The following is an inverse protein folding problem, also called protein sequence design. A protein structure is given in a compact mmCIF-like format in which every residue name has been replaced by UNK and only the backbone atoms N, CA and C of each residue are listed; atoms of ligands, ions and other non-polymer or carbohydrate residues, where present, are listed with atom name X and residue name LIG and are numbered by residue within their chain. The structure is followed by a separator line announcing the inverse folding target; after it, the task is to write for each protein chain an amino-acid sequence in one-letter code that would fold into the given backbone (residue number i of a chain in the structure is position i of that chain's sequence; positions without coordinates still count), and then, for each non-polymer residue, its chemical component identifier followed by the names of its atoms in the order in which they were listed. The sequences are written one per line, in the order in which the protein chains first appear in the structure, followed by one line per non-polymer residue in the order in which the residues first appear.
data_IF_972359079649
#
_entry.id   IF_972359079649
#
_cell.length_a   1.000
_cell.length_b   1.000
_cell.length_c   1.000
_cell.angle_alpha   90.00
_cell.angle_beta   90.00
_cell.angle_gamma   90.00
#
_symmetry.space_group_name_H-M   'P 1'
#
loop_
_entity.id
_entity.type
_entity.pdbx_description
1 polymer ?
#
# COMPACT_ATOMS: atom_id res chain seq x y z
N UNK A 1 -8.20 -22.82 -13.26
CA UNK A 1 -8.04 -20.65 -12.59
C UNK A 1 -6.73 -20.77 -13.68
N UNK A 2 -6.15 -19.72 -14.34
CA UNK A 2 -5.30 -19.53 -15.39
C UNK A 2 -4.16 -19.22 -14.25
N UNK A 3 -3.08 -19.41 -15.00
CA UNK A 3 -2.18 -18.63 -14.69
C UNK A 3 -1.81 -17.19 -13.93
N UNK A 4 -2.48 -16.73 -14.97
CA UNK A 4 -2.15 -14.88 -14.57
C UNK A 4 -3.68 -15.07 -13.82
N UNK A 5 -4.47 -15.44 -13.44
CA UNK A 5 -5.52 -15.03 -11.98
C UNK A 5 -4.61 -15.72 -10.98
N UNK A 6 -3.40 -16.30 -10.76
CA UNK A 6 -2.62 -16.28 -9.64
C UNK A 6 -1.89 -16.00 -9.27
N UNK A 7 -0.95 -14.71 -10.51
CA UNK A 7 -0.45 -14.06 -10.69
C UNK A 7 -0.64 -12.17 -10.23
N UNK A 8 -1.99 -12.20 -10.40
CA UNK A 8 -2.93 -11.24 -10.17
C UNK A 8 -3.58 -11.60 -8.54
N UNK A 9 -3.51 -12.06 -8.11
CA UNK A 9 -3.75 -13.06 -7.33
C UNK A 9 -2.77 -12.65 -5.65
N UNK A 10 -1.65 -12.45 -6.14
CA UNK A 10 -0.57 -12.55 -5.66
C UNK A 10 0.35 -11.12 -5.50
N UNK A 11 0.14 -10.55 -6.29
CA UNK A 11 -0.06 -9.01 -6.91
C UNK A 11 -0.70 -8.26 -5.82
N UNK A 12 -2.18 -8.20 -6.18
CA UNK A 12 -3.17 -8.18 -5.07
C UNK A 12 -2.77 -8.25 -3.81
N UNK A 13 -2.52 -9.20 -3.14
CA UNK A 13 -1.81 -9.96 -1.68
C UNK A 13 -0.50 -8.80 -1.46
N UNK A 14 0.18 -9.10 -1.88
CA UNK A 14 1.54 -8.17 -1.63
C UNK A 14 1.07 -6.54 -1.68
N UNK A 15 0.63 -5.72 -3.02
CA UNK A 15 0.08 -4.49 -2.56
C UNK A 15 -0.87 -4.26 -1.70
N UNK A 16 -1.92 -5.02 -1.02
CA UNK A 16 -2.51 -4.76 0.12
C UNK A 16 -2.16 -4.60 1.47
N UNK A 17 -0.96 -5.94 1.56
CA UNK A 17 -0.11 -6.11 2.60
C UNK A 17 0.86 -5.02 2.49
N UNK A 18 1.53 -4.24 1.72
CA UNK A 18 1.91 -3.20 1.29
C UNK A 18 1.71 -2.08 2.14
N UNK A 19 0.48 -1.80 1.88
CA UNK A 19 -0.44 -0.60 1.81
C UNK A 19 -0.76 -0.51 3.52
N UNK A 20 -1.13 -1.83 3.91
CA UNK A 20 -1.61 -2.17 5.34
C UNK A 20 0.09 -2.06 6.37
N UNK A 21 1.08 -2.22 6.11
CA UNK A 21 2.00 -2.36 6.74
C UNK A 21 2.86 -1.13 6.62
N UNK A 22 2.89 -0.18 5.84
CA UNK A 22 2.47 0.89 5.65
C UNK A 22 2.28 1.95 6.55
N UNK A 23 0.88 1.81 6.88
CA UNK A 23 0.43 2.50 7.54
C UNK A 23 0.52 2.39 9.30
N UNK A 24 0.75 1.21 9.86
CA UNK A 24 2.06 1.06 11.01
C UNK A 24 3.15 2.21 10.57
N UNK A 25 3.62 2.08 9.75
CA UNK A 25 5.38 2.52 9.63
C UNK A 25 4.54 4.07 10.02
N UNK A 26 4.13 4.33 8.82
CA UNK A 26 3.46 5.96 9.18
C UNK A 26 3.34 6.04 10.48
N UNK A 27 2.13 6.02 11.04
CA UNK A 27 2.16 5.82 12.68
C UNK A 27 3.21 6.07 13.47
N UNK A 28 4.10 4.97 13.51
CA UNK A 28 5.21 5.07 13.85
C UNK A 28 6.10 6.41 13.85
N UNK A 29 6.58 6.62 12.44
CA UNK A 29 6.48 7.85 12.22
C UNK A 29 5.85 9.54 12.59
N UNK A 30 4.83 9.17 12.65
CA UNK A 30 4.01 10.77 13.76
C UNK A 30 4.60 10.50 14.80
N UNK A 31 4.70 9.41 15.64
CA UNK A 31 5.05 9.08 17.14
C UNK A 31 6.47 10.08 17.39
N UNK A 32 7.44 9.37 16.38
CA UNK A 32 8.97 9.90 16.42
C UNK A 32 8.67 11.23 16.43
N UNK A 33 8.32 11.47 15.20
CA UNK A 33 8.38 13.35 14.92
C UNK A 33 7.60 14.22 16.27
N UNK A 34 7.25 13.56 17.24
CA UNK A 34 5.90 14.37 17.88
C UNK A 34 4.83 15.08 17.69
N UNK A 35 4.49 14.31 16.66
CA UNK A 35 3.33 14.70 16.31
C UNK A 35 1.79 14.78 17.20
N UNK A 36 1.15 15.55 17.10
CA UNK A 36 -0.54 15.70 17.68
C UNK A 36 -0.90 14.43 17.78
N UNK A 37 -1.50 13.43 19.11
CA UNK A 37 -2.01 12.22 18.76
C UNK A 37 -3.63 12.29 17.76
N UNK A 38 -4.26 13.56 17.68
CA UNK A 38 -4.96 13.46 16.49
C UNK A 38 -4.55 13.29 14.74
N UNK A 39 -3.15 13.28 14.52
CA UNK A 39 -2.84 13.45 13.28
C UNK A 39 -3.36 11.64 13.12
N UNK A 40 -2.67 10.90 14.25
CA UNK A 40 -3.32 9.32 13.67
C UNK A 40 -4.29 9.14 12.76
N UNK A 41 -5.40 9.56 13.76
CA UNK A 41 -6.60 8.88 12.83
C UNK A 41 -7.08 9.50 11.05
N UNK A 42 -6.28 10.29 11.12
CA UNK A 42 -6.62 11.37 10.08
C UNK A 42 -5.67 10.61 8.69
N UNK A 43 -4.26 9.96 9.07
CA UNK A 43 -3.74 9.38 8.46
C UNK A 43 -4.58 8.22 7.65
N UNK A 44 -5.71 7.82 8.32
CA UNK A 44 -6.65 6.80 7.76
C UNK A 44 -7.75 7.07 7.12
N UNK A 45 -8.11 8.65 7.55
CA UNK A 45 -8.69 9.62 6.98
C UNK A 45 -8.61 10.23 5.67
N UNK A 46 -7.37 10.89 5.86
CA UNK A 46 -6.85 11.11 3.73
C UNK A 46 -6.59 9.85 2.97
N UNK A 47 -6.02 9.03 3.32
CA UNK A 47 -6.50 7.12 2.85
C UNK A 47 -8.06 7.50 2.01
N UNK A 48 -9.08 7.18 3.10
CA UNK A 48 -10.34 7.13 2.45
C UNK A 48 -10.36 8.16 2.17
N UNK A 49 -10.13 9.42 2.05
CA UNK A 49 -10.44 10.51 1.32
C UNK A 49 -10.31 9.76 -0.48
N UNK A 50 -9.22 10.06 -0.36
CA UNK A 50 -9.12 9.61 -1.79
C UNK A 50 -9.57 9.05 -2.31
N UNK A 51 -10.24 7.65 -2.02
CA UNK A 51 -11.59 6.78 -2.62
C UNK A 51 -13.21 7.84 -3.04
N UNK A 52 -13.10 8.86 -2.00
CA UNK A 52 -14.39 9.54 -1.90
C UNK A 52 -14.44 10.40 -2.86
N UNK A 53 -13.05 11.24 -3.32
CA UNK A 53 -12.98 12.46 -4.14
C UNK A 53 -12.64 11.36 -5.67
N UNK A 54 -11.79 10.08 -5.59
CA UNK A 54 -11.81 10.15 -6.91
C UNK A 54 -12.96 8.63 -7.55
N UNK A 55 -13.67 8.52 -6.49
CA UNK A 55 -14.62 7.28 -6.96
C UNK A 55 -15.06 7.73 -8.46
N UNK A 56 -15.70 9.16 -8.71
CA UNK A 56 -16.09 9.59 -10.32
C UNK A 56 -15.09 9.14 -11.27
N UNK A 57 -14.02 9.42 -10.91
CA UNK A 57 -13.14 9.35 -11.89
C UNK A 57 -11.99 8.14 -12.17
N UNK A 58 -12.16 7.53 -10.78
CA UNK A 58 -11.31 6.17 -11.04
C UNK A 58 -11.71 5.21 -12.12
N UNK A 59 -13.33 4.82 -12.14
CA UNK A 59 -13.86 4.05 -13.46
C UNK A 59 -13.64 4.31 -14.71
N UNK A 60 -13.71 5.61 -15.12
CA UNK A 60 -13.35 5.65 -16.32
C UNK A 60 -11.78 5.53 -16.77
N UNK A 61 -10.96 6.24 -15.52
CA UNK A 61 -9.51 6.12 -15.85
C UNK A 61 -9.43 4.68 -15.60
N UNK A 62 -9.95 3.54 -15.13
CA UNK A 62 -9.61 2.25 -14.92
C UNK A 62 -10.20 1.66 -16.60
N UNK A 63 -11.16 1.87 -17.20
CA UNK A 63 -11.29 1.63 -18.51
C UNK A 63 -11.16 2.02 -19.43
N UNK A 64 -10.57 3.01 -19.44
CA UNK A 64 -9.63 3.64 -20.53
C UNK A 64 -8.53 3.36 -21.28
N UNK A 65 -7.98 2.38 -20.36
CA UNK A 65 -6.67 1.79 -20.85
C UNK A 65 -6.69 -0.10 -19.85
N UNK A 66 -5.66 -0.54 -20.52
CA UNK A 66 -5.67 -1.67 -20.58
C UNK A 66 -5.93 -2.05 -18.96
N UNK A 67 -6.17 -3.14 -18.10
CA UNK A 67 -6.20 -2.87 -16.36
C UNK A 67 -4.73 -3.48 -16.20
N UNK A 68 -4.14 -4.68 -16.41
CA UNK A 68 -2.65 -4.33 -16.23
C UNK A 68 -1.59 -3.40 -16.14
N UNK A 69 -2.30 -2.13 -16.88
CA UNK A 69 -1.25 -0.75 -17.07
C UNK A 69 -1.83 -0.11 -16.19
N UNK A 70 -3.08 0.39 -15.49
CA UNK A 70 -3.51 0.34 -14.55
C UNK A 70 -3.56 0.69 -13.58
N UNK A 71 -3.22 -1.12 -13.33
CA UNK A 71 -2.48 -1.40 -11.93
C UNK A 71 -1.23 -1.07 -11.76
N UNK A 72 -0.37 -1.26 -12.96
CA UNK A 72 1.39 -0.71 -12.45
C UNK A 72 0.90 0.40 -12.57
N UNK A 73 0.51 1.30 -13.00
CA UNK A 73 0.52 2.99 -12.71
C UNK A 73 -0.07 3.38 -11.56
N UNK A 74 -1.22 2.42 -11.31
CA UNK A 74 -1.25 2.74 -9.58
C UNK A 74 -0.72 2.58 -8.44
N UNK A 75 0.35 1.57 -9.08
CA UNK A 75 1.38 0.57 -7.69
C UNK A 75 2.16 1.85 -8.00
N UNK A 76 2.54 2.56 -8.99
CA UNK A 76 3.95 3.54 -9.39
C UNK A 76 3.84 4.54 -8.34
N UNK A 77 2.14 4.99 -8.40
CA UNK A 77 1.78 5.85 -7.62
C UNK A 77 1.98 6.05 -6.14
N UNK A 78 1.37 4.78 -5.55
CA UNK A 78 2.23 4.37 -3.91
C UNK A 78 3.42 4.37 -4.40
N UNK A 79 3.84 3.88 -4.74
CA UNK A 79 5.73 3.27 -4.94
C UNK A 79 6.17 5.16 -4.78
N UNK A 80 5.72 5.95 -5.14
CA UNK A 80 5.95 7.23 -4.66
C UNK A 80 5.30 7.91 -3.91
N UNK A 81 4.37 7.71 -3.17
CA UNK A 81 4.07 7.92 -1.77
C UNK A 81 4.69 7.48 -0.63
N UNK A 82 5.50 6.31 -1.11
CA UNK A 82 6.48 5.76 0.48
C UNK A 82 7.54 6.65 -0.45
N UNK A 83 8.16 6.47 -1.17
CA UNK A 83 9.83 8.17 -1.39
C UNK A 83 9.20 8.95 -0.91
N UNK A 84 8.40 9.80 -1.34
CA UNK A 84 7.94 10.92 -0.39
C UNK A 84 7.90 11.04 1.17
N UNK A 85 7.51 10.09 1.39
CA UNK A 85 7.29 9.71 3.31
C UNK A 85 8.82 9.39 3.64
N UNK A 86 9.78 8.85 2.66
CA UNK A 86 11.05 8.93 3.34
C UNK A 86 12.02 9.93 3.08
N UNK A 87 11.56 10.77 2.47
CA UNK A 87 12.42 12.14 1.89
C UNK A 87 12.14 13.22 3.20
N UNK A 88 11.14 12.81 4.14
CA UNK A 88 10.85 13.46 5.46
C UNK A 88 9.66 14.40 5.13
N UNK A 89 8.96 14.03 4.19
CA UNK A 89 7.72 14.90 3.88
C UNK A 89 7.08 14.39 4.85
N UNK A 90 5.72 15.21 5.33
CA UNK A 90 4.59 15.30 6.08
C UNK A 90 4.12 13.52 6.12
N UNK A 91 3.43 13.01 6.59
CA UNK A 91 3.32 11.30 6.64
C UNK A 91 1.86 11.51 6.24
N UNK A 92 1.30 12.39 6.45
CA UNK A 92 -0.54 12.18 5.89
C UNK A 92 -0.27 12.43 4.75
N UNK A 93 0.23 13.17 3.91
CA UNK A 93 0.31 14.12 2.53
C UNK A 93 0.95 12.50 1.94
N UNK A 94 1.95 12.30 2.12
CA UNK A 94 2.67 11.02 1.52
C UNK A 94 1.62 9.93 1.87
N UNK A 95 0.48 9.45 2.86
CA UNK A 95 -0.17 8.43 2.63
C UNK A 95 -1.04 8.73 2.00
N UNK A 96 -2.04 10.19 1.89
CA UNK A 96 -2.81 10.11 0.71
C UNK A 96 -2.37 9.90 -0.30
N UNK A 97 -0.89 10.58 -0.49
CA UNK A 97 -0.84 10.04 -2.36
C UNK A 97 -0.72 8.19 -2.66
N UNK A 98 -0.52 7.14 -1.81
CA UNK A 98 -0.51 5.90 -1.27
C UNK A 98 -1.99 6.03 -1.34
N UNK A 99 -2.62 6.48 -1.04
CA UNK A 99 -4.36 6.34 -1.22
C UNK A 99 -5.24 6.64 -2.43
N UNK A 100 -4.48 7.51 -2.86
CA UNK A 100 -5.10 8.08 -4.30
C UNK A 100 -4.22 6.31 -5.42
N UNK A 101 -3.08 6.09 -5.43
CA UNK A 101 -2.97 4.93 -5.79
C UNK A 101 -3.79 3.80 -5.71
N UNK A 102 -4.10 3.60 -4.60
CA UNK A 102 -5.41 2.46 -3.60
C UNK A 102 -6.63 2.28 -4.36
N UNK A 103 -7.16 3.60 -4.34
CA UNK A 103 -8.17 4.40 -4.88
C UNK A 103 -8.70 3.82 -6.48
N UNK A 104 -7.80 4.04 -7.30
CA UNK A 104 -7.31 4.07 -8.59
C UNK A 104 -7.03 2.68 -9.18
N UNK A 105 -6.21 1.77 -8.06
CA UNK A 105 -5.94 0.24 -8.28
C UNK A 105 -7.64 -0.19 -8.46
N UNK A 106 -8.53 0.08 -7.27
CA UNK A 106 -9.13 -0.82 -6.68
C UNK A 106 -10.78 -1.15 -8.10
N UNK A 107 -11.11 -0.40 -9.24
CA UNK A 107 -11.73 -0.94 -10.41
C UNK A 107 -10.86 -1.51 -11.12
N UNK A 108 -9.60 -1.04 -11.14
CA UNK A 108 -9.03 -2.27 -12.30
C UNK A 108 -8.71 -3.62 -11.78
N UNK A 109 -8.59 -3.85 -10.65
CA UNK A 109 -8.40 -5.29 -9.77
C UNK A 109 -9.78 -6.17 -9.77
N UNK A 110 -11.14 -5.47 -9.84
CA UNK A 110 -12.02 -6.44 -9.97
C UNK A 110 -12.53 -5.93 -12.00
N UNK A 111 -12.35 -5.29 -12.41
CA UNK A 111 -12.24 -5.51 -13.94
C UNK A 111 -11.34 -6.32 -14.86
N UNK A 112 -10.20 -6.45 -14.57
CA UNK A 112 -9.64 -7.60 -14.71
C UNK A 112 -10.18 -9.11 -14.84
N UNK A 113 -10.84 -9.07 -13.62
CA UNK A 113 -10.94 -10.71 -13.40
C UNK A 113 -12.01 -11.30 -14.55
N UNK A 114 -13.15 -10.26 -14.91
CA UNK A 114 -14.26 -10.27 -15.68
C UNK A 114 -13.47 -10.51 -17.39
N UNK A 115 -11.71 -9.73 -17.42
CA UNK A 115 -11.45 -10.47 -18.84
C UNK A 115 -10.45 -11.65 -18.89
N UNK A 116 -10.66 -12.14 -17.79
CA UNK A 116 -9.41 -13.60 -17.79
C UNK A 116 -10.49 -14.70 -17.43
N UNK A 117 -11.41 -14.07 -16.73
CA UNK A 117 -12.22 -15.47 -16.47
C UNK A 117 -14.12 -15.24 -16.97
N UNK A 118 -14.44 -16.53 -17.24
CA UNK A 118 -15.70 -16.87 -17.82
C UNK A 118 -16.67 -16.50 -16.63
N UNK A 119 -17.99 -16.14 -16.96
CA UNK A 119 -18.77 -15.73 -15.90
C UNK A 119 -19.19 -16.35 -14.46
N UNK A 120 -19.25 -17.90 -14.90
CA UNK A 120 -19.44 -18.98 -13.82
C UNK A 120 -18.61 -18.96 -13.07
N UNK A 121 -16.88 -18.35 -12.69
CA UNK A 121 -15.87 -18.39 -12.10
C UNK A 121 -15.76 -17.33 -11.43
N UNK A 122 -16.47 -16.00 -11.74
CA UNK A 122 -16.40 -14.69 -11.21
C UNK A 122 -16.90 -14.64 -9.49
N UNK A 123 -17.90 -15.50 -9.22
CA UNK A 123 -18.17 -15.40 -7.47
C UNK A 123 -17.14 -16.41 -6.45
N UNK A 124 -16.39 -17.12 -7.15
CA UNK A 124 -15.43 -17.53 -6.66
C UNK A 124 -14.46 -16.21 -6.64
N UNK A 125 -13.91 -16.25 -7.46
CA UNK A 125 -12.50 -15.14 -8.24
C UNK A 125 -13.00 -13.87 -7.09
N UNK A 126 -13.90 -13.76 -7.33
CA UNK A 126 -14.45 -12.54 -5.89
C UNK A 126 -13.93 -12.96 -4.56
N UNK A 127 -14.50 -13.77 -4.40
CA UNK A 127 -14.41 -14.58 -2.89
C UNK A 127 -12.94 -14.70 -2.01
N UNK A 128 -12.14 -15.10 -3.81
CA UNK A 128 -10.70 -15.69 -3.60
C UNK A 128 -10.00 -13.67 -3.24
N UNK A 129 -10.00 -12.76 -4.16
CA UNK A 129 -9.82 -11.97 -3.56
C UNK A 129 -10.20 -11.12 -2.63
N UNK A 130 -11.32 -11.10 -2.22
CA UNK A 130 -11.97 -10.75 -0.56
C UNK A 130 -11.38 -11.64 0.51
N UNK A 131 -11.06 -12.62 0.12
CA UNK A 131 -10.07 -13.23 1.42
C UNK A 131 -8.63 -13.17 1.71
N UNK A 132 -7.63 -12.77 0.03
CA UNK A 132 -6.75 -12.11 0.25
C UNK A 132 -6.77 -11.27 0.86
N UNK A 133 -7.33 -10.11 0.41
CA UNK A 133 -7.56 -8.79 1.05
C UNK A 133 -7.63 -8.80 2.42
N UNK A 134 -8.57 -9.42 3.30
CA UNK A 134 -8.66 -9.61 4.52
C UNK A 134 -7.24 -10.25 4.74
N UNK A 135 -6.99 -11.43 4.12
CA UNK A 135 -5.65 -12.04 5.07
C UNK A 135 -4.36 -10.91 4.72
N UNK A 136 -4.45 -10.20 3.69
CA UNK A 136 -3.35 -9.07 3.52
C UNK A 136 -3.23 -7.97 4.69
N UNK A 137 -4.45 -7.94 4.82
CA UNK A 137 -4.67 -6.29 5.96
C UNK A 137 -4.17 -6.89 7.36
N UNK A 138 -4.60 -8.30 7.64
CA UNK A 138 -4.13 -8.83 8.90
C UNK A 138 -2.49 -9.06 9.15
N UNK A 139 -2.25 -9.77 8.01
CA UNK A 139 -0.80 -10.04 8.03
C UNK A 139 0.31 -8.70 7.73
N UNK A 140 -0.06 -7.82 6.70
CA UNK A 140 0.50 -6.42 6.88
C UNK A 140 0.62 -5.71 8.37
N UNK A 141 -0.45 -5.49 9.21
CA UNK A 141 -0.46 -4.95 10.24
C UNK A 141 0.55 -5.62 11.13
N UNK A 142 0.47 -6.75 11.01
CA UNK A 142 1.42 -7.75 11.75
C UNK A 142 2.93 -7.44 11.50
N UNK A 143 3.35 -7.08 10.21
CA UNK A 143 4.38 -7.23 9.10
C UNK A 143 4.81 -5.81 10.12
N UNK A 144 3.68 -4.58 9.69
CA UNK A 144 4.35 -3.26 10.30
C UNK A 144 4.58 -2.98 11.20
N UNK A 145 4.28 -3.86 12.24
CA UNK A 145 4.37 -4.06 14.01
C UNK A 145 5.98 -4.72 14.16
N UNK A 146 6.14 -5.86 13.48
CA UNK A 146 7.15 -6.35 13.22
C UNK A 146 8.30 -6.05 13.13
N UNK A 147 8.30 -4.94 11.70
CA UNK A 147 9.14 -4.42 11.26
C UNK A 147 9.82 -3.15 12.39
N UNK A 148 8.70 -2.28 13.09
CA UNK A 148 8.97 -0.85 14.07
C UNK A 148 9.11 -1.34 15.43
N UNK A 149 9.09 -2.79 15.57
CA UNK A 149 9.56 -3.20 16.68
C UNK A 149 10.96 -3.41 16.93
N UNK A 150 11.33 -2.90 18.47
CA UNK A 150 13.01 -2.96 18.84
C UNK A 150 14.17 -3.56 18.90
N UNK A 151 13.82 -5.12 18.40
CA UNK A 151 14.27 -6.06 18.23
C UNK A 151 15.11 -6.24 16.63
N UNK A 152 13.85 -5.49 16.30
CA UNK A 152 14.07 -5.93 14.80
C UNK A 152 14.92 -4.17 13.63
N UNK A 153 14.40 -2.88 14.57
CA UNK A 153 14.60 -1.69 14.15
C UNK A 153 16.33 -1.98 14.67
N UNK A 154 16.20 -2.31 15.81
CA UNK A 154 17.98 -2.12 16.17
C UNK A 154 18.98 -3.09 14.82
N UNK A 155 18.58 -3.98 14.48
CA UNK A 155 19.08 -4.92 13.73
C UNK A 155 18.98 -4.50 12.41
N UNK A 156 18.18 -3.55 12.47
CA UNK A 156 17.97 -2.97 10.71
C UNK A 156 18.88 -1.58 10.61
N UNK A 157 18.97 -0.88 11.73
CA UNK A 157 19.71 0.36 11.68
C UNK A 157 21.38 -0.17 11.71
N UNK A 158 21.95 -0.77 12.18
CA UNK A 158 22.68 -2.13 12.12
C UNK A 158 23.58 -2.11 10.61
N UNK A 159 22.40 -2.35 10.11
CA UNK A 159 22.45 -2.71 8.35
C UNK A 159 23.00 -0.69 7.72
N UNK A 160 24.17 -0.53 7.82
CA UNK A 160 24.34 0.72 7.15
C UNK A 160 24.31 0.62 6.13
N UNK A 161 23.09 1.33 5.28
CA UNK A 161 22.97 1.07 3.80
C UNK A 161 23.49 2.86 3.51
N UNK A 162 24.71 2.93 3.14
CA UNK A 162 24.72 4.08 2.72
C UNK A 162 24.81 4.42 1.90
N UNK A 163 23.36 4.38 0.91
CA UNK A 163 22.94 5.08 0.01
C UNK A 163 21.69 6.19 0.14
N UNK A 164 21.44 5.90 1.21
CA UNK A 164 20.16 6.98 1.64
C UNK A 164 20.84 8.36 2.87
N UNK A 165 21.37 9.31 2.41
CA UNK A 165 22.25 9.72 3.46
C UNK A 165 20.47 10.96 4.13
N UNK A 166 19.47 10.07 4.35
CA UNK A 166 18.04 10.47 4.75
C UNK A 166 18.07 11.09 6.32
N UNK A 167 17.83 12.14 6.16
CA UNK A 167 17.51 12.95 7.81
C UNK A 167 16.96 12.60 8.64
N UNK A 168 16.68 11.01 8.51
CA UNK A 168 15.34 10.42 9.37
C UNK A 168 16.07 8.93 9.87
N UNK A 169 17.26 9.09 10.58
CA UNK A 169 17.76 7.96 10.94
C UNK A 169 16.91 6.94 11.86
N UNK A 170 16.00 6.16 11.71
CA UNK A 170 14.60 5.98 12.65
C UNK A 170 14.06 4.43 12.27
N UNK A 171 14.10 3.86 12.94
CA UNK A 171 12.99 2.58 12.63
C UNK A 171 11.91 2.18 11.73
N UNK A 172 11.24 3.48 11.77
CA UNK A 172 10.23 3.51 11.04
C UNK A 172 10.67 3.71 9.20
N UNK A 173 11.62 4.79 8.87
CA UNK A 173 12.27 4.59 7.61
C UNK A 173 12.49 2.79 7.04
N UNK A 174 13.47 2.28 7.99
CA UNK A 174 14.07 0.75 7.34
C UNK A 174 12.66 0.13 7.41
N UNK A 175 11.41 0.59 8.11
CA UNK A 175 10.66 -0.08 7.57
C UNK A 175 10.02 0.16 6.46
N UNK A 176 9.74 1.60 6.00
CA UNK A 176 9.17 2.06 4.68
C UNK A 176 9.85 1.33 3.73
N UNK A 177 11.27 1.62 3.33
CA UNK A 177 12.24 0.71 2.69
C UNK A 177 11.94 -0.81 2.27
N UNK A 178 11.67 -1.49 3.51
CA UNK A 178 11.76 -2.79 3.29
C UNK A 178 10.19 -2.75 2.61
N UNK A 179 8.93 -2.29 3.17
CA UNK A 179 7.60 -2.13 2.40
C UNK A 179 7.61 -2.19 1.15
N UNK A 180 8.79 -0.36 0.47
CA UNK A 180 8.81 -0.48 -1.24
C UNK A 180 9.17 -1.51 -1.72
N UNK A 181 9.80 -2.75 -1.05
CA UNK A 181 10.59 -3.74 -1.82
C UNK A 181 9.62 -4.85 -1.84
N UNK A 182 8.02 -4.99 -1.29
CA UNK A 182 6.80 -5.35 -1.50
C UNK A 182 6.42 -5.87 -2.24
#
# INVERSE_FOLDING_TARGET
MNRSFYIIMAAQFFSSLADNALLIAAIALLVQLNAPAWMTPLLKLFFVLSYVVLAAFVGAFADSRPKGNVMFITNTIKFIGCVVMLFGNHPLLAYAIVGLGAAAYSPAKYGILTELLPPEKLVAANGWIEGLTVGSIIMGTVLGGVLISKTVSTSLLGLDMPILDTSIDTAAESAILIIMMI
#
